data_IF_004369962527
#
_entry.id   IF_004369962527
#
_cell.length_a   1.000
_cell.length_b   1.000
_cell.length_c   1.000
_cell.angle_alpha   90.00
_cell.angle_beta   90.00
_cell.angle_gamma   90.00
#
_symmetry.space_group_name_H-M   'P 1'
#
loop_
_entity.id
_entity.type
_entity.pdbx_description
1 polymer ?
#
# COMPACT_ATOMS: atom_id res chain seq x y z
N UNK A 1 -12.45 9.56 -10.89
CA UNK A 1 -11.31 8.11 -10.40
C UNK A 1 -10.64 9.07 -9.79
N UNK A 2 -9.90 7.50 -8.71
CA UNK A 2 -8.73 7.70 -8.24
C UNK A 2 -7.47 7.64 -9.06
N UNK A 3 -6.74 8.29 -9.10
CA UNK A 3 -5.34 8.08 -9.75
C UNK A 3 -4.07 8.23 -9.17
N UNK A 4 -3.30 7.58 -9.55
CA UNK A 4 -1.95 7.73 -8.53
C UNK A 4 -1.12 7.29 -9.83
N UNK A 5 0.00 8.43 -9.27
CA UNK A 5 1.44 8.46 -10.21
C UNK A 5 2.52 8.34 -9.25
N UNK A 6 3.23 7.56 -9.93
CA UNK A 6 4.69 7.43 -9.44
C UNK A 6 5.49 8.05 -10.28
N UNK A 7 6.84 8.44 -9.69
CA UNK A 7 7.96 8.66 -10.52
C UNK A 7 9.03 7.44 -11.01
N UNK A 8 8.60 6.63 -10.84
CA UNK A 8 9.42 4.70 -11.89
C UNK A 8 8.42 4.22 -12.14
N UNK A 9 8.73 2.87 -12.91
CA UNK A 9 7.48 1.61 -13.10
C UNK A 9 7.27 0.85 -11.75
N UNK A 10 5.98 0.80 -11.44
CA UNK A 10 6.11 0.82 -9.52
C UNK A 10 6.98 -0.86 -9.38
N UNK A 11 7.80 -1.30 -8.56
CA UNK A 11 8.03 -2.53 -8.21
C UNK A 11 7.81 -3.24 -6.95
N UNK A 12 7.20 -2.68 -6.25
CA UNK A 12 6.86 -3.21 -5.05
C UNK A 12 5.27 -2.99 -4.44
N UNK A 13 4.85 -3.04 -3.46
CA UNK A 13 3.49 -3.95 -3.00
C UNK A 13 2.85 -2.18 -2.93
N UNK A 14 2.38 -1.93 -4.28
CA UNK A 14 2.14 -0.45 -4.50
C UNK A 14 0.27 -0.26 -5.22
N UNK A 15 -0.13 0.23 -4.98
CA UNK A 15 -2.11 0.08 -5.31
C UNK A 15 -2.10 -0.14 -6.79
N UNK A 16 -0.83 0.48 -8.34
CA UNK A 16 -0.89 0.32 -9.28
C UNK A 16 -0.81 -1.79 -9.51
N UNK A 17 0.15 -2.30 -8.75
CA UNK A 17 0.31 -3.58 -8.63
C UNK A 17 -1.16 -4.38 -8.10
N UNK A 18 -1.51 -4.16 -7.35
CA UNK A 18 -2.59 -4.37 -6.10
C UNK A 18 -4.01 -5.29 -7.11
N UNK A 19 -4.03 -6.61 -6.96
CA UNK A 19 -5.53 -7.00 -7.49
C UNK A 19 -6.15 -7.27 -6.27
N UNK A 20 -7.32 -7.81 -6.39
CA UNK A 20 -8.33 -8.18 -5.33
C UNK A 20 -8.87 -9.17 -5.47
N UNK A 21 -9.30 -10.39 -4.43
CA UNK A 21 -10.40 -11.27 -4.74
C UNK A 21 -11.08 -11.32 -3.77
N UNK A 22 -12.32 -11.60 -4.13
CA UNK A 22 -13.55 -11.72 -3.05
C UNK A 22 -14.32 -12.83 -3.52
N UNK A 23 -15.18 -12.71 -2.57
CA UNK A 23 -16.41 -14.00 -2.69
C UNK A 23 -16.93 -14.19 -4.07
N UNK A 24 -17.07 -12.61 -4.85
CA UNK A 24 -18.09 -12.09 -5.67
C UNK A 24 -17.56 -12.00 -7.00
N UNK A 25 -15.63 -12.04 -7.09
CA UNK A 25 -15.23 -11.67 -8.10
C UNK A 25 -13.32 -11.57 -7.96
N UNK A 26 -12.97 -12.17 -9.06
CA UNK A 26 -11.40 -11.96 -9.11
C UNK A 26 -10.46 -11.06 -10.05
N UNK A 27 -9.80 -10.20 -9.90
CA UNK A 27 -8.98 -9.10 -10.27
C UNK A 27 -7.91 -10.12 -11.09
N UNK A 28 -8.53 -10.09 -12.33
CA UNK A 28 -7.64 -10.74 -13.46
C UNK A 28 -6.50 -9.65 -13.92
N UNK A 29 -6.66 -8.33 -13.97
CA UNK A 29 -5.76 -7.48 -14.40
C UNK A 29 -5.19 -6.29 -13.95
N UNK A 30 -4.58 -5.57 -14.26
CA UNK A 30 -3.78 -4.48 -13.57
C UNK A 30 -4.62 -3.04 -13.98
N UNK A 31 -4.65 -2.28 -13.19
CA UNK A 31 -5.36 -1.17 -13.18
C UNK A 31 -4.55 -0.11 -14.63
N UNK A 32 -5.23 -0.22 -15.56
CA UNK A 32 -5.00 0.79 -16.64
C UNK A 32 -4.25 1.83 -16.43
N UNK A 33 -3.75 2.90 -17.46
CA UNK A 33 -3.41 3.80 -17.07
C UNK A 33 -3.93 5.07 -18.05
N UNK A 34 -3.71 5.71 -17.38
CA UNK A 34 -4.24 7.43 -18.25
C UNK A 34 -3.14 7.98 -19.54
N UNK A 35 -3.92 8.56 -19.92
CA UNK A 35 -2.64 9.53 -21.17
C UNK A 35 -1.69 10.46 -20.92
N UNK A 36 -1.78 10.36 -19.18
CA UNK A 36 -0.58 11.37 -18.46
C UNK A 36 0.42 10.11 -17.97
N UNK A 37 -0.16 8.78 -17.90
CA UNK A 37 0.34 7.85 -17.01
C UNK A 37 0.25 7.43 -16.00
N UNK A 38 -0.79 8.24 -15.00
CA UNK A 38 -1.53 7.76 -14.03
C UNK A 38 -1.94 6.43 -14.06
N UNK A 39 -1.83 5.40 -12.98
CA UNK A 39 -2.81 4.40 -12.98
C UNK A 39 -4.17 4.59 -12.44
N UNK A 40 -5.03 4.16 -13.17
CA UNK A 40 -6.65 4.64 -12.63
C UNK A 40 -6.99 3.30 -11.46
N UNK A 41 -6.58 3.37 -10.70
CA UNK A 41 -6.61 2.40 -9.74
C UNK A 41 -8.07 2.21 -8.80
N UNK A 42 -8.71 3.20 -9.04
CA UNK A 42 -10.27 3.24 -8.38
C UNK A 42 -10.86 4.20 -9.25
N UNK A 43 -12.62 4.19 -8.87
CA UNK A 43 -13.69 4.81 -9.94
C UNK A 43 -14.82 5.03 -8.63
N UNK A 44 -15.92 6.26 -9.14
CA UNK A 44 -16.86 6.51 -8.22
C UNK A 44 -16.00 7.02 -6.90
N UNK A 45 -14.60 7.63 -7.19
CA UNK A 45 -14.10 7.93 -5.71
C UNK A 45 -14.44 9.40 -4.85
N UNK A 46 -15.02 9.27 -3.67
CA UNK A 46 -15.37 10.22 -3.04
C UNK A 46 -13.69 10.28 -2.02
N UNK A 47 -13.41 11.71 -1.81
CA UNK A 47 -12.40 12.50 -0.94
C UNK A 47 -12.63 13.64 -0.18
N UNK A 48 -12.79 13.54 1.03
CA UNK A 48 -13.16 14.75 1.82
C UNK A 48 -12.50 15.50 3.10
N UNK A 49 -10.84 15.09 2.51
CA UNK A 49 -9.94 14.78 4.01
C UNK A 49 -10.00 13.80 5.00
N UNK A 50 -10.93 13.34 5.19
CA UNK A 50 -11.56 12.49 6.02
C UNK A 50 -11.55 11.17 5.92
N UNK A 51 -11.91 11.28 4.57
CA UNK A 51 -12.50 10.24 4.38
C UNK A 51 -12.43 9.83 2.49
N UNK A 52 -11.69 8.65 2.60
CA UNK A 52 -11.24 8.06 1.19
C UNK A 52 -12.00 7.11 0.51
N UNK A 53 -13.41 7.19 -0.41
CA UNK A 53 -13.89 5.86 -0.78
C UNK A 53 -13.87 5.34 -2.42
N UNK A 54 -13.99 4.63 -2.34
CA UNK A 54 -13.59 4.07 -3.92
C UNK A 54 -13.98 2.48 -4.34
N UNK A 55 -14.27 2.38 -5.84
CA UNK A 55 -14.38 0.94 -6.17
C UNK A 55 -13.31 0.42 -7.26
N UNK A 56 -12.45 -0.65 -6.74
CA UNK A 56 -11.56 -0.63 -7.49
C UNK A 56 -11.80 -0.84 -8.74
N UNK A 57 -10.75 0.24 -9.39
CA UNK A 57 -11.33 -0.31 -11.08
C UNK A 57 -10.87 -1.59 -11.62
N UNK A 58 -10.31 -2.37 -11.28
CA UNK A 58 -9.32 -3.82 -11.67
C UNK A 58 -10.45 -4.94 -11.33
N UNK A 59 -11.55 -4.75 -10.49
CA UNK A 59 -12.55 -5.78 -10.46
C UNK A 59 -13.70 -5.84 -11.58
N UNK A 60 -14.12 -6.42 -11.83
CA UNK A 60 -15.36 -7.28 -12.98
C UNK A 60 -16.37 -6.07 -12.22
N UNK A 61 -16.92 -4.73 -13.13
CA UNK A 61 -17.89 -4.11 -13.47
C UNK A 61 -19.21 -4.70 -12.42
N UNK A 62 -19.81 -6.23 -12.45
CA UNK A 62 -20.74 -6.87 -12.19
C UNK A 62 -20.48 -6.96 -10.57
N UNK A 63 -19.51 -6.60 -10.06
CA UNK A 63 -19.38 -7.10 -8.75
C UNK A 63 -19.16 -5.27 -7.66
N UNK A 64 -20.18 -5.40 -7.25
CA UNK A 64 -19.73 -3.98 -5.90
C UNK A 64 -19.03 -4.01 -5.36
N UNK A 65 -17.43 -4.05 -4.73
CA UNK A 65 -16.73 -4.02 -4.13
C UNK A 65 -16.28 -2.15 -4.07
N UNK A 66 -16.37 -2.06 -2.34
CA UNK A 66 -16.07 -0.90 -1.99
C UNK A 66 -15.15 -0.59 -0.90
N UNK A 67 -13.89 0.37 -1.12
CA UNK A 67 -13.45 0.51 -0.33
C UNK A 67 -13.50 2.02 0.31
N UNK A 68 -13.20 1.99 1.84
CA UNK A 68 -13.33 3.37 2.48
C UNK A 68 -12.46 2.75 3.23
N UNK A 69 -11.58 4.42 3.13
CA UNK A 69 -10.74 5.11 4.31
C UNK A 69 -10.61 6.20 4.92
N UNK A 70 -11.06 5.78 6.36
CA UNK A 70 -10.85 6.81 7.42
C UNK A 70 -9.27 7.44 7.79
N UNK A 71 -9.24 8.81 7.28
CA UNK A 71 -8.09 9.19 7.32
C UNK A 71 -7.43 10.16 8.75
N UNK A 72 -6.64 10.38 8.94
CA UNK A 72 -6.26 11.89 9.51
C UNK A 72 -4.68 12.56 8.67
N UNK A 73 -5.96 13.83 8.54
CA UNK A 73 -4.87 14.68 7.44
C UNK A 73 -3.52 15.13 8.87
N UNK A 74 -2.86 15.39 8.37
CA UNK A 74 -0.94 16.08 8.94
C UNK A 74 -0.74 17.27 7.77
N UNK A 75 -0.92 18.02 8.41
CA UNK A 75 -0.30 19.55 7.78
C UNK A 75 1.50 19.45 8.29
N UNK A 76 1.96 19.15 7.41
CA UNK A 76 3.46 18.90 6.75
C UNK A 76 4.34 20.78 6.85
N UNK A 77 3.68 21.26 6.94
CA UNK A 77 4.25 22.79 6.81
C UNK A 77 5.82 22.90 7.69
N UNK A 78 6.97 23.15 6.86
CA UNK A 78 7.90 23.15 7.56
C UNK A 78 8.55 22.13 8.89
N UNK A 79 8.27 21.00 8.71
CA UNK A 79 8.85 19.71 9.02
C UNK A 79 9.46 19.16 8.33
N UNK A 80 10.64 18.67 8.56
CA UNK A 80 11.58 18.29 7.71
C UNK A 80 11.42 16.63 6.91
N UNK A 81 11.99 17.32 5.40
CA UNK A 81 11.27 16.35 4.97
C UNK A 81 12.42 14.80 4.78
N UNK A 82 13.50 14.58 6.02
CA UNK A 82 13.86 13.46 6.13
C UNK A 82 13.30 12.78 7.12
N UNK A 83 12.14 13.09 8.07
CA UNK A 83 11.29 12.76 8.89
C UNK A 83 10.55 11.47 8.28
N UNK A 84 9.95 11.98 7.04
CA UNK A 84 8.58 11.03 6.20
C UNK A 84 9.68 9.97 5.36
N UNK A 85 10.94 10.55 5.05
CA UNK A 85 11.63 9.35 4.33
C UNK A 85 12.54 8.12 5.22
N UNK A 86 12.66 8.58 6.70
CA UNK A 86 12.90 7.23 7.29
C UNK A 86 11.75 6.49 7.52
N UNK A 87 11.00 7.05 7.67
CA UNK A 87 9.37 6.17 7.83
C UNK A 87 8.88 5.71 6.36
N UNK A 88 9.23 5.47 5.60
CA UNK A 88 8.83 4.96 4.30
C UNK A 88 10.06 4.00 4.04
N UNK A 89 11.53 4.44 4.40
CA UNK A 89 12.95 3.80 4.60
C UNK A 89 12.64 2.52 5.22
N UNK A 90 11.50 2.52 6.49
CA UNK A 90 11.50 1.67 7.39
C UNK A 90 10.22 0.40 7.07
N UNK A 91 9.19 1.41 6.31
CA UNK A 91 8.45 0.48 5.44
C UNK A 91 8.41 -0.38 4.48
N UNK A 92 9.83 0.07 3.85
CA UNK A 92 9.87 -0.46 2.73
C UNK A 92 10.93 -2.23 3.19
N UNK A 93 11.72 -1.58 4.31
CA UNK A 93 12.60 -2.69 4.80
C UNK A 93 11.28 -4.11 5.61
N UNK A 94 10.19 -3.62 5.87
CA UNK A 94 9.52 -4.53 6.87
C UNK A 94 8.99 -5.37 5.60
N UNK A 95 8.92 -5.30 4.83
CA UNK A 95 8.50 -6.16 3.64
C UNK A 95 9.66 -6.73 2.61
N UNK A 96 11.13 -6.38 3.19
CA UNK A 96 12.18 -6.93 2.99
C UNK A 96 13.75 -7.29 3.38
N UNK A 97 14.60 -8.13 3.29
CA UNK A 97 15.82 -8.02 3.88
C UNK A 97 16.88 -7.56 3.62
N UNK A 98 16.21 -6.28 3.95
CA UNK A 98 17.31 -5.03 3.79
C UNK A 98 18.04 -4.99 4.93
N UNK A 99 19.36 -4.88 5.33
CA UNK A 99 20.30 -4.87 6.42
C UNK A 99 20.40 -3.86 6.84
N UNK A 100 20.19 -3.72 8.24
CA UNK A 100 20.21 -2.20 8.84
C UNK A 100 21.45 -1.22 8.38
N UNK A 101 22.89 -1.78 7.84
CA UNK A 101 23.70 -0.75 7.55
C UNK A 101 23.54 -0.56 6.35
N UNK A 102 22.92 -0.96 5.32
CA UNK A 102 22.51 -0.42 4.02
C UNK A 102 21.48 0.61 4.51
N UNK A 103 20.50 0.48 5.25
CA UNK A 103 19.51 1.90 5.63
C UNK A 103 20.49 3.20 6.25
N UNK A 104 21.27 2.45 7.08
CA UNK A 104 22.28 3.81 7.75
C UNK A 104 23.29 4.47 6.77
N UNK A 105 23.00 3.65 5.51
CA UNK A 105 24.04 4.51 4.64
C UNK A 105 23.30 5.43 3.86
N UNK A 106 21.99 4.82 3.22
CA UNK A 106 21.03 5.70 2.33
C UNK A 106 20.60 6.40 3.38
N UNK A 107 20.41 6.84 4.80
CA UNK A 107 19.89 7.52 5.58
C UNK A 107 21.28 8.67 5.33
N UNK A 108 22.27 8.17 5.72
CA UNK A 108 23.49 9.38 5.98
C UNK A 108 23.56 10.34 4.59
N UNK A 109 23.31 9.73 3.33
CA UNK A 109 23.25 10.14 2.43
C UNK A 109 21.73 11.33 2.07
N UNK A 110 20.60 10.48 1.95
CA UNK A 110 19.24 11.42 2.38
C UNK A 110 19.09 12.56 3.26
N UNK A 111 19.67 12.35 4.31
CA UNK A 111 18.98 13.28 5.94
C UNK A 111 21.04 14.11 5.44
N UNK A 112 21.85 14.37 4.68
CA UNK A 112 22.41 15.12 4.53
C UNK A 112 21.83 17.39 4.39
N UNK A 113 20.28 17.04 4.06
CA UNK A 113 20.50 18.33 3.94
C UNK A 113 18.84 18.37 4.16
N UNK A 114 18.37 19.62 5.53
CA UNK A 114 17.54 20.04 6.09
C UNK A 114 16.63 20.99 5.06
N UNK A 115 16.06 19.93 4.00
CA UNK A 115 14.81 20.69 2.99
C UNK A 115 13.60 19.69 3.85
N UNK A 116 13.06 21.34 3.83
CA UNK A 116 11.31 21.16 4.62
C UNK A 116 10.60 21.41 3.94
N UNK A 117 9.28 20.59 3.93
CA UNK A 117 8.21 20.92 3.45
C UNK A 117 7.52 22.59 3.36
N UNK A 118 7.01 22.71 1.91
CA UNK A 118 6.80 23.92 2.10
C UNK A 118 5.48 24.11 2.50
N UNK A 119 4.68 25.73 2.62
CA UNK A 119 3.61 25.56 3.42
C UNK A 119 2.44 24.87 2.87
N UNK A 120 1.43 24.86 3.00
CA UNK A 120 0.42 23.85 2.42
C UNK A 120 0.74 22.34 1.72
N UNK A 121 1.59 22.01 2.49
CA UNK A 121 2.06 20.47 2.40
C UNK A 121 1.56 19.58 3.11
N UNK A 122 0.71 18.43 2.60
CA UNK A 122 -0.12 17.66 3.77
C UNK A 122 -0.01 16.08 3.22
N UNK A 123 0.34 15.34 4.12
CA UNK A 123 -0.16 14.27 4.15
C UNK A 123 -1.30 13.58 4.72
N UNK A 124 -2.40 12.34 4.11
CA UNK A 124 -3.00 11.33 5.05
C UNK A 124 -2.33 10.05 5.64
N UNK A 125 -3.08 9.76 6.52
CA UNK A 125 -2.85 8.29 7.50
C UNK A 125 -3.88 7.56 7.19
N UNK A 126 -3.70 6.06 7.03
CA UNK A 126 -4.97 5.54 6.78
C UNK A 126 -5.26 4.86 8.56
N UNK A 127 -6.44 5.31 9.36
CA UNK A 127 -7.26 4.68 10.79
C UNK A 127 -7.69 3.79 10.62
N UNK A 128 -8.61 4.03 9.88
CA UNK A 128 -9.35 2.61 9.85
C UNK A 128 -9.45 2.13 7.90
N UNK A 129 -9.46 0.95 7.58
CA UNK A 129 -9.72 0.47 6.41
C UNK A 129 -11.42 -0.22 6.30
N UNK A 130 -12.23 0.50 6.13
CA UNK A 130 -13.32 -0.94 5.64
C UNK A 130 -13.52 -1.01 4.32
N UNK A 131 -14.52 -1.99 4.29
CA UNK A 131 -14.85 -2.96 3.03
C UNK A 131 -16.25 -3.26 3.12
N UNK A 132 -16.91 -3.34 1.86
CA UNK A 132 -18.20 -3.97 1.45
C UNK A 132 -18.32 -5.12 1.97
N UNK A 133 -17.13 -6.28 1.72
CA UNK A 133 -17.12 -7.63 2.14
C UNK A 133 -15.82 -7.69 2.59
N UNK A 134 -15.74 -8.81 3.26
CA UNK A 134 -13.71 -9.55 3.40
C UNK A 134 -13.14 -9.83 1.72
N UNK A 135 -12.11 -9.55 1.85
CA UNK A 135 -11.55 -9.95 0.65
C UNK A 135 -9.78 -10.09 0.83
N UNK A 136 -9.02 -10.51 -0.46
CA UNK A 136 -7.96 -10.47 -0.18
C UNK A 136 -6.83 -9.67 -1.43
N UNK A 137 -5.95 -9.53 -0.89
CA UNK A 137 -5.33 -8.18 -1.46
C UNK A 137 -3.83 -9.50 -2.02
N UNK A 138 -3.94 -9.03 -3.46
CA UNK A 138 -2.53 -9.91 -4.00
C UNK A 138 -1.74 -9.14 -4.88
N UNK A 139 -0.71 -9.88 -5.56
CA UNK A 139 0.21 -9.03 -6.11
C UNK A 139 0.69 -10.20 -7.22
N UNK A 140 0.29 -10.39 -7.98
CA UNK A 140 0.29 -11.81 -9.09
C UNK A 140 1.57 -11.27 -9.84
N UNK A 141 2.41 -10.41 -9.86
CA UNK A 141 3.24 -10.09 -11.04
C UNK A 141 4.74 -9.82 -10.07
N UNK A 142 4.45 -10.12 -8.32
CA UNK A 142 5.49 -10.34 -8.23
C UNK A 142 5.94 -11.86 -7.20
N UNK A 143 6.90 -11.47 -6.35
CA UNK A 143 7.15 -12.58 -5.80
C UNK A 143 7.42 -12.22 -4.27
N UNK A 144 6.34 -12.19 -3.44
CA UNK A 144 6.01 -11.62 -1.88
C UNK A 144 7.08 -12.66 -1.30
N UNK A 145 7.41 -12.05 -0.12
CA UNK A 145 8.19 -12.49 1.01
C UNK A 145 6.52 -12.56 1.90
N UNK A 146 7.08 -14.53 1.88
CA UNK A 146 5.32 -15.03 2.74
C UNK A 146 6.06 -15.67 3.85
N UNK A 147 5.17 -15.76 4.56
CA UNK A 147 4.94 -16.84 6.12
C UNK A 147 5.26 -18.60 5.41
N UNK A 148 5.87 -19.09 6.35
CA UNK A 148 6.13 -20.66 6.01
C UNK A 148 4.89 -21.42 6.03
N UNK A 149 4.88 -22.19 5.32
CA UNK A 149 3.39 -23.18 4.89
C UNK A 149 3.23 -24.41 6.21
N UNK A 150 4.22 -23.92 6.90
CA UNK A 150 4.21 -24.95 8.04
C UNK A 150 3.45 -23.64 9.21
N UNK A 151 2.99 -22.84 9.24
CA UNK A 151 2.58 -21.86 10.18
C UNK A 151 1.14 -22.27 10.06
N UNK A 152 0.52 -21.76 11.83
CA UNK A 152 -0.87 -22.11 11.78
C UNK A 152 -2.06 -21.70 11.11
N UNK A 153 -2.77 -22.68 10.43
CA UNK A 153 -4.07 -21.87 9.60
C UNK A 153 -4.79 -21.15 10.74
N UNK A 154 -5.52 -20.06 10.45
CA UNK A 154 -6.29 -18.84 10.78
C UNK A 154 -7.92 -18.94 10.10
N UNK A 155 -7.76 -19.34 8.67
CA UNK A 155 -8.97 -19.51 8.06
C UNK A 155 -8.67 -19.83 6.59
N UNK A 156 -9.71 -20.69 6.00
CA UNK A 156 -9.56 -21.34 4.94
C UNK A 156 -10.91 -20.98 4.42
N UNK A 157 -10.95 -21.15 2.80
CA UNK A 157 -12.52 -21.15 2.03
C UNK A 157 -11.94 -21.25 0.48
N UNK A 158 -12.70 -20.96 -0.42
CA UNK A 158 -12.94 -20.97 -1.62
C UNK A 158 -13.63 -20.12 -1.98
N UNK A 159 -13.04 -19.20 -2.89
CA UNK A 159 -13.86 -17.95 -3.12
C UNK A 159 -13.82 -17.63 -5.24
N UNK A 160 -14.87 -17.79 -5.87
CA UNK A 160 -14.85 -17.71 -7.31
C UNK A 160 -14.29 -18.92 -7.61
N UNK A 161 -14.00 -20.29 -7.34
CA UNK A 161 -12.99 -21.40 -7.56
C UNK A 161 -11.49 -20.63 -7.59
N UNK A 162 -11.14 -20.02 -6.65
CA UNK A 162 -9.83 -20.21 -5.90
C UNK A 162 -9.36 -20.47 -4.60
N UNK A 163 -9.15 -21.61 -4.45
CA UNK A 163 -9.13 -21.82 -2.87
C UNK A 163 -7.99 -21.12 -2.72
N UNK A 164 -7.76 -20.76 -1.44
CA UNK A 164 -7.40 -19.99 -0.28
C UNK A 164 -7.16 -20.34 1.48
N UNK A 165 -6.05 -19.85 1.57
CA UNK A 165 -5.47 -20.08 2.69
C UNK A 165 -5.27 -18.93 3.46
N UNK A 166 -5.54 -18.29 5.17
CA UNK A 166 -4.51 -17.42 5.39
C UNK A 166 -3.95 -18.18 6.69
N UNK A 167 -2.54 -18.09 7.20
CA UNK A 167 -1.94 -18.49 7.80
C UNK A 167 -2.04 -17.44 8.98
N UNK A 168 -1.53 -17.70 10.04
CA UNK A 168 -0.93 -16.99 11.05
C UNK A 168 0.09 -15.69 10.74
N UNK A 169 0.05 -14.48 10.87
CA UNK A 169 0.57 -13.64 10.34
C UNK A 169 2.08 -13.44 10.95
N UNK A 170 3.10 -12.95 10.44
CA UNK A 170 4.63 -12.45 11.23
C UNK A 170 4.50 -11.14 11.60
N UNK A 171 5.08 -11.19 13.44
CA UNK A 171 4.81 -10.28 14.15
C UNK A 171 6.14 -8.78 14.17
N UNK A 172 6.73 -9.46 12.93
CA UNK A 172 8.04 -8.48 13.10
C UNK A 172 8.57 -8.01 11.65
N UNK A 173 7.62 -8.65 10.61
CA UNK A 173 8.39 -8.29 9.17
C UNK A 173 6.51 -8.63 8.82
N UNK A 174 6.25 -7.94 7.72
CA UNK A 174 5.18 -7.71 6.60
C UNK A 174 5.11 -8.44 5.87
N UNK A 175 4.89 -9.55 6.24
CA UNK A 175 4.95 -11.44 5.21
C UNK A 175 3.83 -11.54 4.69
N UNK A 176 4.00 -12.02 3.85
CA UNK A 176 2.27 -12.02 2.96
C UNK A 176 1.95 -13.57 3.73
N UNK A 177 0.58 -13.39 4.29
CA UNK A 177 0.23 -14.61 5.24
C UNK A 177 -1.11 -15.41 4.28
N UNK A 178 -1.19 -14.88 3.18
CA UNK A 178 -2.81 -15.60 2.96
C UNK A 178 -1.71 -16.18 1.28
N UNK A 179 -1.98 -17.29 0.92
CA UNK A 179 -1.71 -18.21 0.17
C UNK A 179 -2.98 -18.37 -1.06
N UNK A 180 -3.04 -17.92 -1.92
CA UNK A 180 -4.21 -18.35 -3.24
C UNK A 180 -3.76 -19.15 -4.34
N UNK A 181 -4.99 -20.39 -4.77
CA UNK A 181 -4.39 -21.02 -6.08
C UNK A 181 -5.43 -21.06 -6.92
N UNK A 182 -5.29 -20.09 -7.61
CA UNK A 182 -6.26 -19.91 -8.91
C UNK A 182 -5.74 -20.39 -10.08
N UNK A 183 -6.28 -21.38 -10.98
CA UNK A 183 -5.94 -21.41 -12.48
C UNK A 183 -4.95 -21.71 -12.28
N UNK A 184 -4.36 -23.02 -11.44
CA UNK A 184 -3.23 -23.64 -11.61
C UNK A 184 -1.78 -22.80 -11.08
N UNK A 185 -2.55 -21.77 -10.96
CA UNK A 185 -1.31 -20.77 -10.59
C UNK A 185 -1.58 -20.62 -8.90
N UNK A 186 0.22 -20.56 -8.28
CA UNK A 186 -0.27 -20.19 -6.68
C UNK A 186 0.45 -19.14 -6.36
N UNK A 187 0.14 -18.13 -5.81
CA UNK A 187 0.50 -16.63 -5.62
C UNK A 187 -0.07 -16.26 -3.41
N UNK A 188 0.42 -15.38 -3.23
CA UNK A 188 0.86 -14.58 -2.07
C UNK A 188 0.19 -13.42 -1.89
N UNK A 189 -0.83 -12.84 -1.02
CA UNK A 189 -1.47 -12.45 -0.54
C UNK A 189 -1.50 -11.85 0.34
N UNK A 190 -2.45 -11.67 1.34
CA UNK A 190 -2.62 -10.39 2.48
C UNK A 190 -4.34 -11.16 2.61
N UNK A 191 -4.61 -11.55 3.60
CA UNK A 191 -6.47 -11.47 4.17
C UNK A 191 -6.99 -10.32 4.80
N UNK A 192 -7.98 -9.33 4.30
CA UNK A 192 -8.66 -8.30 4.99
C UNK A 192 -10.07 -8.73 5.66
N UNK A 193 -9.95 -8.41 5.99
CA UNK A 193 -11.54 -8.42 6.82
C UNK A 193 -12.37 -6.91 6.60
N UNK A 194 -13.75 -7.08 6.93
CA UNK A 194 -14.67 -5.64 6.78
C UNK A 194 -14.13 -4.34 6.98
N UNK A 195 -13.71 -4.78 8.26
CA UNK A 195 -13.20 -3.54 9.13
C UNK A 195 -12.25 -3.63 10.08
N UNK A 196 -11.01 -2.70 9.44
CA UNK A 196 -9.44 -2.97 10.02
C UNK A 196 -9.05 -1.33 10.54
N UNK A 197 -8.36 -2.01 11.67
CA UNK A 197 -7.88 -0.22 12.35
C UNK A 197 -6.83 -1.08 12.38
N UNK A 198 -6.15 0.43 11.54
CA UNK A 198 -4.78 0.65 11.34
C UNK A 198 -3.48 0.67 12.44
N UNK A 199 -2.23 0.37 12.72
CA UNK A 199 -1.90 0.77 13.96
C UNK A 199 -1.44 2.05 13.52
N UNK A 200 -1.82 3.33 15.20
CA UNK A 200 -1.38 4.02 14.87
C UNK A 200 0.28 3.89 15.09
N UNK A 201 0.63 5.14 14.49
CA UNK A 201 1.95 5.33 14.32
C UNK A 201 2.58 5.64 15.83
N UNK A 202 3.31 5.50 16.35
CA UNK A 202 4.72 6.12 17.44
C UNK A 202 4.47 7.54 17.49
N UNK A 203 4.08 8.59 18.63
CA UNK A 203 3.63 9.51 18.63
C UNK A 203 5.18 10.57 17.95
N UNK A 204 6.47 10.27 17.59
CA UNK A 204 7.28 10.66 17.35
C UNK A 204 7.62 10.46 15.46
N UNK A 205 6.71 9.24 15.12
CA UNK A 205 7.03 8.95 13.90
C UNK A 205 5.83 9.50 12.91
N UNK A 206 6.08 10.23 11.77
CA UNK A 206 5.27 10.65 10.57
C UNK A 206 5.25 9.53 9.75
N UNK A 207 3.88 9.08 10.02
CA UNK A 207 3.27 8.11 8.94
C UNK A 207 2.61 8.51 7.95
N UNK A 208 2.80 8.65 6.85
CA UNK A 208 2.22 8.93 6.05
C UNK A 208 1.68 7.91 4.28
N UNK A 209 0.18 7.80 4.65
CA UNK A 209 0.07 7.13 3.41
C UNK A 209 -0.04 7.44 1.83
N UNK A 210 -0.98 8.71 1.86
CA UNK A 210 -1.08 9.46 0.88
C UNK A 210 -0.57 10.99 0.91
N UNK A 211 -0.14 11.86 -0.28
CA UNK A 211 0.57 12.93 -0.49
C UNK A 211 -0.10 13.57 -1.02
N UNK A 212 -0.50 15.05 -0.91
CA UNK A 212 -0.67 16.44 -1.99
C UNK A 212 0.33 16.53 -2.83
N UNK A 213 0.39 16.90 -4.23
CA UNK A 213 1.08 16.87 -5.02
C UNK A 213 2.76 18.00 -4.19
N UNK A 214 2.40 18.72 -3.60
CA UNK A 214 3.36 19.75 -3.02
C UNK A 214 4.30 18.69 -2.08
N UNK A 215 3.68 17.90 -1.58
CA UNK A 215 4.20 17.44 -0.31
C UNK A 215 5.07 15.97 -1.33
N UNK A 216 4.16 15.18 -2.03
CA UNK A 216 5.23 14.38 -3.08
C UNK A 216 6.55 15.02 -3.89
N UNK A 217 6.30 15.98 -4.52
CA UNK A 217 7.07 16.72 -4.91
C UNK A 217 8.71 17.03 -4.10
N UNK A 218 8.24 17.63 -2.75
CA UNK A 218 8.99 17.63 -1.28
C UNK A 218 10.12 16.65 -1.48
N UNK A 219 8.93 15.04 -0.99
CA UNK A 219 9.48 14.01 -0.86
C UNK A 219 10.33 13.28 -1.63
N UNK A 220 10.00 13.40 -3.38
CA UNK A 220 10.45 13.12 -4.30
C UNK A 220 11.58 13.73 -4.93
N UNK A 221 12.03 15.14 -4.40
CA UNK A 221 12.72 15.91 -4.70
C UNK A 221 14.47 15.37 -4.01
N UNK A 222 14.34 14.96 -2.81
CA UNK A 222 15.06 14.53 -1.78
C UNK A 222 15.59 12.85 -2.72
N UNK A 223 14.67 12.01 -2.38
CA UNK A 223 15.11 10.66 -3.28
C UNK A 223 15.39 10.85 -4.21
N UNK A 224 15.19 11.30 -5.25
CA UNK A 224 16.18 11.51 -6.55
C UNK A 224 17.47 11.98 -6.32
N UNK A 225 18.04 12.58 -5.61
CA UNK A 225 19.27 12.91 -5.14
C UNK A 225 20.09 11.67 -4.99
N UNK A 226 19.59 10.16 -4.55
CA UNK A 226 20.28 9.20 -4.32
C UNK A 226 19.95 8.54 -5.61
N UNK A 227 19.01 8.04 -6.13
CA UNK A 227 18.56 7.19 -7.04
C UNK A 227 18.40 7.97 -9.00
N UNK A 228 19.65 8.31 -8.95
CA UNK A 228 19.58 8.69 -10.10
C UNK A 228 20.01 7.66 -11.16
#
# INVERSE_FOLDING_TARGET
DLLISYTETPKLQTEALRNFITSNGISTILPPQNTTGAYMVGRKAIFNDTVLEYEPYNLEQRTVFKLTYQLKKIDLSGLDVSDYIGYFLRQATSSSFISDVTLDIIKGILFASQDKFPAGATCWQKQVQLSSQDYIESYPTQNLSHVSVGSSIIRQDIWQNAAWTAFTPNTEFNLADTRIRHQSREYWGFYHTTREVNPIAPINELACDFFNESAFNSANNVLSRVFK
#
